data_IF_165849002937
#
_entry.id   IF_165849002937
#
_cell.length_a   1.000
_cell.length_b   1.000
_cell.length_c   1.000
_cell.angle_alpha   90.00
_cell.angle_beta   90.00
_cell.angle_gamma   90.00
#
_symmetry.space_group_name_H-M   'P 1'
#
loop_
_entity.id
_entity.type
_entity.pdbx_description
1 polymer ?
#
# COMPACT_ATOMS: atom_id res chain seq x y z
N UNK A 1 -5.98 -3.74 26.26
CA UNK A 1 -7.51 -3.54 25.16
C UNK A 1 -6.88 -2.09 24.05
N UNK A 2 -6.00 -1.81 24.00
CA UNK A 2 -5.72 -0.20 22.92
C UNK A 2 -5.19 -0.94 21.88
N UNK A 3 -4.96 -1.98 21.33
CA UNK A 3 -5.06 -2.46 20.12
C UNK A 3 -6.32 -2.87 19.33
N UNK A 4 -7.16 -3.17 20.30
CA UNK A 4 -8.57 -3.56 19.07
C UNK A 4 -9.11 -2.69 19.08
N UNK A 5 -9.14 -1.25 19.49
CA UNK A 5 -9.56 0.35 19.23
C UNK A 5 -9.35 1.01 18.24
N UNK A 6 -8.01 -0.04 17.10
CA UNK A 6 -7.03 1.02 16.31
C UNK A 6 -6.57 0.16 14.98
N UNK A 7 -7.27 -1.20 15.40
CA UNK A 7 -6.75 -1.81 14.49
C UNK A 7 -7.47 -1.81 13.01
N UNK A 8 -8.30 -0.64 13.10
CA UNK A 8 -9.09 -0.06 11.65
C UNK A 8 -7.78 0.42 10.40
N UNK A 9 -7.02 1.08 10.98
CA UNK A 9 -5.60 1.75 10.60
C UNK A 9 -4.67 0.86 10.04
N UNK A 10 -4.86 -0.35 10.17
CA UNK A 10 -4.10 -1.70 9.61
C UNK A 10 -4.89 -2.35 8.70
N UNK A 11 -6.59 -2.27 8.76
CA UNK A 11 -7.62 -3.27 8.06
C UNK A 11 -7.36 -2.08 6.99
N UNK A 12 -7.37 -0.76 6.62
CA UNK A 12 -7.35 -0.11 5.21
C UNK A 12 -5.77 0.03 4.75
N UNK A 13 -5.04 -0.41 5.37
CA UNK A 13 -3.89 -0.53 4.75
C UNK A 13 -4.13 -1.86 3.98
N UNK A 14 -3.74 -2.60 4.96
CA UNK A 14 -4.45 -4.24 3.94
C UNK A 14 -5.38 -4.40 2.81
N UNK A 15 -6.46 -3.46 3.10
CA UNK A 15 -7.15 -3.24 1.61
C UNK A 15 -6.50 -2.41 0.88
N UNK A 16 -5.70 -1.30 0.88
CA UNK A 16 -4.86 -0.29 -0.38
C UNK A 16 -3.94 -1.11 -0.79
N UNK A 17 -3.12 -2.26 0.06
CA UNK A 17 -2.06 -3.01 0.05
C UNK A 17 -2.64 -4.26 -1.52
N UNK A 18 -4.21 -4.50 -1.19
CA UNK A 18 -4.74 -5.79 -2.11
C UNK A 18 -5.15 -5.31 -3.45
N UNK A 19 -5.88 -3.29 -3.12
CA UNK A 19 -6.47 -2.59 -4.26
C UNK A 19 -4.73 -2.48 -5.13
N UNK A 20 -3.87 -2.28 -5.07
CA UNK A 20 -3.06 -2.22 -5.67
C UNK A 20 -2.42 -3.14 -6.37
N UNK A 21 -2.76 -4.53 -5.70
CA UNK A 21 -1.94 -5.99 -6.22
C UNK A 21 -2.86 -6.12 -7.42
N UNK A 22 -4.47 -6.64 -7.47
CA UNK A 22 -5.50 -6.02 -8.52
C UNK A 22 -5.71 -5.35 -9.47
N UNK A 23 -4.58 -4.53 -9.54
CA UNK A 23 -4.62 -3.91 -11.09
C UNK A 23 -5.31 -2.37 -10.76
N UNK A 24 -5.38 -2.06 -9.51
CA UNK A 24 -6.00 -0.38 -9.24
C UNK A 24 -4.57 0.57 -9.06
N UNK A 25 -5.20 1.79 -9.64
CA UNK A 25 -4.29 2.83 -10.14
C UNK A 25 -3.94 3.36 -8.50
N UNK A 26 -3.73 2.78 -7.39
CA UNK A 26 -3.11 3.44 -6.52
C UNK A 26 -1.70 3.46 -6.17
N UNK A 27 -1.52 4.77 -5.64
CA UNK A 27 0.18 4.58 -5.93
C UNK A 27 0.30 3.56 -4.27
N UNK A 28 1.13 3.07 -4.14
CA UNK A 28 1.82 2.43 -3.04
C UNK A 28 3.24 3.52 -1.99
N UNK A 29 3.74 4.31 -2.36
CA UNK A 29 4.49 5.22 -1.56
C UNK A 29 3.35 6.42 -0.86
N UNK A 30 2.57 7.00 -1.60
CA UNK A 30 1.24 8.01 -1.10
C UNK A 30 0.82 7.14 0.07
N UNK A 31 0.24 5.79 -0.32
CA UNK A 31 -0.73 5.29 0.46
C UNK A 31 -0.07 4.41 1.78
N UNK A 32 1.19 4.32 1.84
CA UNK A 32 2.10 4.13 2.87
C UNK A 32 2.41 5.58 3.62
N UNK A 33 3.10 6.28 2.96
CA UNK A 33 2.74 7.47 3.92
C UNK A 33 1.39 8.32 4.62
N UNK A 34 0.65 7.95 4.28
CA UNK A 34 -0.61 8.26 4.70
C UNK A 34 -1.13 7.39 5.40
N UNK A 35 -0.35 6.45 5.65
CA UNK A 35 -0.66 5.03 7.11
C UNK A 35 0.19 5.63 8.19
N UNK A 36 0.94 5.99 7.93
CA UNK A 36 1.82 6.41 8.99
C UNK A 36 1.92 7.57 9.70
N UNK A 37 1.09 8.36 8.95
CA UNK A 37 0.61 10.03 9.02
C UNK A 37 -0.77 9.74 10.46
N UNK A 38 -1.61 8.70 9.87
CA UNK A 38 -2.60 8.79 10.37
C UNK A 38 -2.51 7.65 11.80
N UNK A 39 -1.19 6.91 11.57
CA UNK A 39 -0.87 6.18 13.04
C UNK A 39 -0.07 6.80 13.83
N UNK A 40 0.42 7.66 13.70
CA UNK A 40 1.37 8.86 14.24
C UNK A 40 -0.16 9.73 15.35
N UNK A 41 -0.52 10.55 14.34
CA UNK A 41 -1.99 11.13 14.88
C UNK A 41 -2.83 10.54 16.01
N UNK A 42 -2.75 9.42 15.40
CA UNK A 42 -4.02 8.26 16.40
C UNK A 42 -3.05 7.78 17.92
N UNK A 43 -1.17 7.56 17.77
CA UNK A 43 -0.48 7.34 18.84
C UNK A 43 -0.23 8.71 19.71
N UNK A 44 -0.23 9.82 19.21
CA UNK A 44 0.01 11.03 19.62
C UNK A 44 -0.97 11.28 20.43
N UNK A 45 -2.56 11.02 20.28
CA UNK A 45 -3.53 11.48 21.31
C UNK A 45 -3.35 10.08 22.51
N UNK A 46 -3.05 8.75 21.80
CA UNK A 46 -3.17 7.79 22.83
C UNK A 46 -2.25 8.26 24.02
N UNK A 47 -0.92 8.75 23.52
CA UNK A 47 0.10 8.72 24.31
C UNK A 47 -0.11 9.87 25.51
N UNK A 48 -0.55 11.02 25.24
CA UNK A 48 -1.00 12.02 25.38
C UNK A 48 -2.91 12.37 25.88
N UNK A 49 -3.25 11.26 26.56
CA UNK A 49 -4.58 11.38 26.71
C UNK A 49 -5.35 12.97 27.76
N UNK A 50 -4.68 13.42 28.37
CA UNK A 50 -4.53 14.81 29.41
C UNK A 50 -4.41 16.15 28.17
N UNK A 51 -4.38 16.03 27.44
CA UNK A 51 -4.31 16.68 26.09
C UNK A 51 -5.69 16.72 25.35
N UNK A 52 -5.52 17.96 24.99
CA UNK A 52 -6.71 17.79 23.50
C UNK A 52 -6.07 18.47 22.30
N UNK A 53 -5.75 17.52 21.08
CA UNK A 53 -5.30 18.55 20.00
C UNK A 53 -5.91 18.81 18.65
N UNK A 54 -6.41 19.93 18.42
CA UNK A 54 -6.79 20.28 16.97
C UNK A 54 -6.45 19.55 15.75
N UNK A 55 -7.16 19.13 14.61
CA UNK A 55 -6.59 18.57 13.20
C UNK A 55 -5.17 19.53 12.85
N UNK A 56 -5.33 20.70 12.90
CA UNK A 56 -4.52 21.51 12.40
C UNK A 56 -3.55 21.70 13.18
N UNK A 57 -3.81 20.67 14.52
CA UNK A 57 -2.05 20.59 15.57
C UNK A 57 -1.34 19.31 14.95
N UNK A 58 -1.96 18.07 14.81
CA UNK A 58 -1.87 16.72 14.25
C UNK A 58 -1.39 17.15 13.01
N UNK A 59 -1.81 17.50 11.66
CA UNK A 59 -1.29 17.44 10.48
C UNK A 59 0.33 18.84 10.68
N UNK A 60 0.24 19.56 11.86
CA UNK A 60 1.42 19.72 11.91
C UNK A 60 2.47 19.10 12.51
N UNK A 61 2.24 18.34 13.36
CA UNK A 61 3.00 17.29 14.12
C UNK A 61 3.46 16.14 12.64
N UNK A 62 2.16 15.84 11.81
CA UNK A 62 2.90 14.67 10.93
C UNK A 62 3.67 15.59 9.62
N UNK A 63 3.80 16.81 9.97
CA UNK A 63 5.07 17.43 9.51
C UNK A 63 6.13 17.21 9.52
N UNK A 64 6.76 17.12 10.68
CA UNK A 64 7.91 16.63 11.42
C UNK A 64 8.05 15.38 11.79
N UNK A 65 7.31 14.64 10.87
CA UNK A 65 7.70 13.25 10.83
C UNK A 65 8.55 12.53 10.49
N UNK A 66 9.23 12.73 9.56
CA UNK A 66 10.56 12.75 8.52
C UNK A 66 11.96 13.00 9.70
N UNK A 67 11.94 14.05 10.63
CA UNK A 67 13.26 14.81 10.97
C UNK A 67 12.74 13.80 12.59
N UNK A 68 11.84 13.88 13.12
CA UNK A 68 11.61 13.00 14.15
C UNK A 68 11.95 11.81 14.41
N UNK A 69 11.41 11.36 13.58
CA UNK A 69 11.50 9.61 13.45
C UNK A 69 11.17 8.67 14.53
N UNK A 70 9.88 9.48 14.65
CA UNK A 70 8.80 8.62 15.78
C UNK A 70 8.54 7.64 15.96
N UNK A 71 9.21 6.55 14.48
CA UNK A 71 8.90 5.40 14.33
C UNK A 71 10.14 4.79 13.76
N UNK A 72 11.28 5.11 14.04
CA UNK A 72 12.49 5.10 13.83
C UNK A 72 12.22 4.66 12.29
N UNK A 73 13.14 3.68 11.90
CA UNK A 73 13.71 3.66 10.30
C UNK A 73 12.61 2.39 10.11
N UNK A 74 11.40 2.11 11.20
CA UNK A 74 10.76 1.15 9.98
C UNK A 74 9.71 1.66 9.06
N UNK A 75 9.44 2.72 9.16
CA UNK A 75 8.43 3.35 7.77
C UNK A 75 9.43 2.81 6.50
N UNK A 76 10.72 3.70 6.50
CA UNK A 76 11.33 3.74 5.15
C UNK A 76 11.81 2.37 4.99
N UNK A 77 12.51 1.35 6.19
CA UNK A 77 12.30 0.07 5.50
C UNK A 77 11.07 -0.53 5.20
N UNK A 78 9.86 -0.34 5.59
CA UNK A 78 8.57 -0.99 5.40
C UNK A 78 8.32 -0.83 4.05
N UNK A 79 8.69 1.13 3.59
CA UNK A 79 7.94 1.17 2.37
C UNK A 79 9.23 0.77 1.00
N UNK A 80 10.50 0.64 1.28
CA UNK A 80 11.31 -0.31 0.62
C UNK A 80 10.67 -1.61 0.00
N UNK A 81 10.90 -1.92 1.25
CA UNK A 81 10.36 -4.14 1.16
C UNK A 81 9.22 -3.88 0.54
N UNK A 82 7.78 -3.49 0.87
CA UNK A 82 6.18 -3.46 0.51
C UNK A 82 6.60 -3.14 -1.08
N UNK A 83 7.00 -2.08 -1.62
CA UNK A 83 7.08 -1.32 -2.81
C UNK A 83 7.82 -2.81 -4.04
N UNK A 84 8.79 -2.95 -3.35
CA UNK A 84 9.74 -4.28 -4.14
C UNK A 84 8.72 -5.45 -4.38
N UNK A 85 8.45 -5.77 -3.46
CA UNK A 85 7.36 -6.90 -2.95
C UNK A 85 6.39 -7.05 -3.92
N UNK A 86 5.57 -6.25 -3.50
CA UNK A 86 4.41 -5.62 -4.79
C UNK A 86 4.13 -5.29 -5.72
N UNK A 87 5.12 -4.53 -6.58
CA UNK A 87 5.67 -4.54 -7.95
C UNK A 87 6.53 -5.76 -8.73
N UNK A 88 6.87 -6.58 -7.96
CA UNK A 88 7.36 -8.22 -8.48
C UNK A 88 6.07 -8.52 -8.87
N UNK A 89 5.16 -8.95 -8.06
CA UNK A 89 4.19 -9.87 -7.45
C UNK A 89 3.35 -9.42 -8.83
N UNK A 90 3.20 -8.16 -8.71
CA UNK A 90 1.70 -7.50 -9.93
C UNK A 90 2.67 -7.62 -11.05
N UNK A 91 3.67 -7.57 -11.36
CA UNK A 91 4.41 -7.58 -12.87
C UNK A 91 4.30 -9.21 -13.06
N UNK A 92 4.71 -9.84 -12.15
CA UNK A 92 4.54 -11.39 -12.48
C UNK A 92 3.01 -11.72 -12.66
N UNK A 93 2.58 -11.30 -12.59
CA UNK A 93 0.64 -12.06 -12.35
C UNK A 93 0.60 -11.09 -13.99
N UNK A 94 0.38 -10.26 -14.48
CA UNK A 94 -0.07 -9.36 -15.10
C UNK A 94 0.80 -9.73 -16.36
N UNK A 95 2.00 -10.54 -16.25
CA UNK A 95 3.13 -10.69 -17.50
C UNK A 95 2.69 -12.17 -17.82
N UNK A 96 1.97 -13.19 -16.51
CA UNK A 96 1.57 -14.58 -16.44
C UNK A 96 -0.01 -14.45 -17.75
N UNK A 97 -0.59 -13.76 -17.12
CA UNK A 97 -1.97 -13.00 -17.72
C UNK A 97 -2.03 -13.07 -19.28
N UNK A 98 -0.81 -11.66 -19.79
CA UNK A 98 -0.50 -11.42 -20.81
C UNK A 98 0.09 -12.26 -21.43
N UNK A 99 0.80 -13.31 -20.96
CA UNK A 99 1.21 -14.39 -22.16
C UNK A 99 0.32 -15.29 -22.44
N UNK A 100 -0.88 -15.82 -21.44
CA UNK A 100 -1.90 -16.58 -21.62
C UNK A 100 -2.35 -15.96 -22.89
N UNK A 101 -3.03 -14.89 -22.70
CA UNK A 101 -3.58 -14.15 -23.76
C UNK A 101 -3.06 -14.31 -25.37
N UNK A 102 -1.96 -13.80 -25.33
CA UNK A 102 -0.70 -14.02 -26.55
C UNK A 102 -1.06 -15.69 -26.97
N UNK A 103 -0.81 -16.53 -26.57
CA UNK A 103 -0.81 -17.87 -26.23
C UNK A 103 -2.52 -18.10 -27.39
N UNK A 104 -3.21 -18.09 -26.59
CA UNK A 104 -4.44 -18.14 -26.81
C UNK A 104 -4.71 -17.22 -28.35
N UNK A 105 -4.26 -16.19 -28.87
CA UNK A 105 -4.83 -15.26 -29.80
C UNK A 105 -4.07 -16.55 -30.87
N UNK A 106 -2.56 -16.76 -30.48
CA UNK A 106 -1.70 -16.86 -31.95
C UNK A 106 -2.27 -18.66 -32.05
N UNK A 107 -3.04 -19.24 -31.20
CA UNK A 107 -3.20 -20.90 -31.20
C UNK A 107 -4.83 -20.80 -32.26
N UNK A 108 -5.85 -19.36 -31.89
CA UNK A 108 -6.94 -19.26 -33.00
C UNK A 108 -6.11 -19.02 -34.17
N UNK A 109 -5.28 -18.46 -34.40
CA UNK A 109 -4.70 -18.02 -35.87
C UNK A 109 -4.54 -19.33 -37.06
N UNK A 110 -3.26 -20.00 -36.03
CA UNK A 110 -3.13 -21.65 -36.59
C UNK A 110 -4.12 -22.51 -37.02
N UNK A 111 -5.00 -22.51 -36.30
CA UNK A 111 -6.73 -22.76 -36.96
C UNK A 111 -7.14 -22.67 -37.93
N UNK A 112 -6.99 -21.23 -38.39
CA UNK A 112 -7.54 -20.86 -39.23
C UNK A 112 -7.19 -20.90 -40.59
N UNK A 113 -5.16 -21.66 -40.47
CA UNK A 113 -4.71 -21.48 -41.84
C UNK A 113 -5.05 -22.82 -42.26
N UNK A 114 -5.48 -22.59 -44.25
CA UNK A 114 -5.76 -23.49 -44.74
C UNK A 114 -4.87 -24.49 -44.55
N UNK A 115 -4.97 -26.10 -44.41
CA UNK A 115 -3.91 -27.15 -44.98
C UNK A 115 -3.93 -27.07 -46.64
N UNK A 116 -2.90 -26.94 -47.29
CA UNK A 116 -2.71 -26.83 -48.35
C UNK A 116 -2.94 -28.55 -48.63
#
# INVERSE_FOLDING_TARGET
MLYMQNSEVFQDLFTELKRYYTGGNVNLEEMLNDFWARLLERMFQLINPQYHFSEDYLECVSKYTDQLKPFGDVPRKLKIQVTRAFIAARTFVQGLTVGREVANRVSKVVENVPTF
#
